data_IF_111417776814
#
_entry.id   IF_111417776814
#
_cell.length_a   1.000
_cell.length_b   1.000
_cell.length_c   1.000
_cell.angle_alpha   90.00
_cell.angle_beta   90.00
_cell.angle_gamma   90.00
#
_symmetry.space_group_name_H-M   'P 1'
#
loop_
_entity.id
_entity.type
_entity.pdbx_description
1 polymer ?
#
# COMPACT_ATOMS: atom_id res chain seq x y z
N UNK A 1 -42.55 31.30 -11.38
CA UNK A 1 -41.14 30.76 -12.35
C UNK A 1 -40.19 30.12 -11.18
N UNK A 2 -40.59 28.68 -11.52
CA UNK A 2 -40.00 27.56 -10.50
C UNK A 2 -38.80 26.94 -11.23
N UNK A 3 -37.38 27.33 -11.06
CA UNK A 3 -36.30 26.75 -11.32
C UNK A 3 -36.28 24.91 -10.73
N UNK A 4 -36.10 24.12 -11.55
CA UNK A 4 -36.00 22.88 -11.53
C UNK A 4 -34.59 22.40 -11.04
N UNK A 5 -34.02 22.17 -10.12
CA UNK A 5 -32.25 21.77 -9.84
C UNK A 5 -32.62 20.48 -10.85
N UNK A 6 -31.95 19.73 -11.62
CA UNK A 6 -31.46 18.80 -11.89
C UNK A 6 -30.00 17.88 -11.24
N UNK A 7 -30.60 17.36 -10.17
CA UNK A 7 -29.58 16.20 -9.77
C UNK A 7 -29.11 15.56 -10.14
N UNK A 8 -27.61 15.58 -11.14
CA UNK A 8 -27.33 14.27 -11.82
C UNK A 8 -26.21 13.83 -10.74
N UNK A 9 -26.79 12.21 -10.33
CA UNK A 9 -26.02 11.62 -9.83
C UNK A 9 -24.62 11.82 -10.64
N UNK A 10 -23.36 11.57 -10.12
CA UNK A 10 -21.99 11.62 -10.40
C UNK A 10 -21.97 10.28 -9.80
N UNK A 11 -22.42 9.25 -10.25
CA UNK A 11 -21.76 7.35 -10.32
C UNK A 11 -20.49 7.63 -10.62
N UNK A 12 -20.00 7.73 -9.50
CA UNK A 12 -18.40 7.35 -9.43
C UNK A 12 -18.25 5.80 -9.72
N UNK A 13 -17.33 5.73 -10.79
CA UNK A 13 -16.97 4.09 -11.42
C UNK A 13 -15.68 4.28 -10.48
N UNK A 14 -15.64 3.21 -9.73
CA UNK A 14 -14.88 2.85 -8.99
C UNK A 14 -13.93 1.98 -9.73
N UNK A 15 -12.83 2.15 -10.46
CA UNK A 15 -12.68 1.03 -11.18
C UNK A 15 -11.57 0.19 -9.87
N UNK A 16 -12.40 -1.34 -10.38
CA UNK A 16 -12.04 -2.52 -9.56
C UNK A 16 -10.16 -2.73 -10.30
N UNK A 17 -9.33 -2.21 -9.42
CA UNK A 17 -7.95 -2.23 -9.98
C UNK A 17 -7.55 -4.07 -9.64
N UNK A 18 -7.74 -5.16 -10.76
CA UNK A 18 -7.15 -6.38 -10.83
C UNK A 18 -5.67 -6.30 -11.46
N UNK A 19 -4.91 -6.53 -10.48
CA UNK A 19 -3.57 -6.46 -10.82
C UNK A 19 -3.21 -7.42 -11.57
N UNK A 20 -2.39 -7.15 -12.51
CA UNK A 20 -2.27 -8.77 -13.18
C UNK A 20 -0.72 -9.18 -13.08
N UNK A 21 -0.78 -10.31 -12.61
CA UNK A 21 0.68 -11.04 -12.21
C UNK A 21 1.93 -10.53 -13.32
N UNK A 22 3.16 -10.70 -12.73
CA UNK A 22 4.28 -9.87 -13.58
C UNK A 22 5.09 -11.14 -13.68
N UNK A 23 5.51 -12.28 -14.50
CA UNK A 23 6.11 -13.10 -14.92
C UNK A 23 7.67 -12.67 -14.76
N UNK A 24 7.83 -13.77 -13.52
CA UNK A 24 9.54 -13.72 -13.24
C UNK A 24 9.73 -12.81 -11.93
N UNK A 25 8.89 -12.10 -11.18
CA UNK A 25 8.99 -11.47 -10.25
C UNK A 25 8.58 -12.57 -8.68
N UNK A 26 8.51 -13.37 -8.91
CA UNK A 26 8.22 -14.09 -7.91
C UNK A 26 9.40 -14.39 -7.11
N UNK A 27 9.60 -14.58 -5.81
CA UNK A 27 10.26 -14.93 -4.78
C UNK A 27 9.84 -15.35 -3.48
N UNK A 28 9.71 -16.36 -3.06
CA UNK A 28 9.28 -16.70 -1.78
C UNK A 28 8.20 -16.39 -1.74
N UNK A 29 7.34 -15.34 -0.62
CA UNK A 29 6.42 -14.62 -0.32
C UNK A 29 5.82 -13.66 -1.03
N UNK A 30 7.18 -13.05 -1.93
CA UNK A 30 6.99 -11.52 -2.54
C UNK A 30 6.87 -12.38 -3.81
N UNK A 31 5.50 -11.33 -4.85
CA UNK A 31 5.09 -11.37 -6.20
C UNK A 31 5.20 -10.34 -6.40
N UNK A 32 4.97 -9.98 -7.38
CA UNK A 32 5.03 -8.68 -8.70
C UNK A 32 3.64 -9.07 -9.09
N UNK A 33 2.76 -7.42 -9.63
CA UNK A 33 1.51 -6.78 -9.98
C UNK A 33 2.09 -6.12 -11.00
N UNK A 34 0.98 -5.85 -11.66
CA UNK A 34 1.15 -4.44 -12.38
C UNK A 34 -0.59 -4.07 -12.46
N UNK A 35 -0.84 -3.16 -11.96
CA UNK A 35 -1.80 -2.57 -11.49
C UNK A 35 -2.17 -0.96 -12.68
N UNK A 36 -3.31 -1.18 -13.11
CA UNK A 36 -3.80 -0.26 -14.50
C UNK A 36 -5.16 0.12 -14.05
N UNK A 37 -4.55 1.67 -14.24
CA UNK A 37 -6.38 2.31 -13.87
C UNK A 37 -6.27 3.40 -15.51
N UNK A 38 -7.32 3.22 -16.36
CA UNK A 38 -8.07 4.22 -17.04
C UNK A 38 -8.49 5.23 -16.84
N UNK A 39 -7.81 6.32 -17.05
CA UNK A 39 -8.61 7.88 -16.20
C UNK A 39 -9.37 8.36 -17.66
N UNK A 40 -10.52 9.42 -16.92
CA UNK A 40 -11.67 9.52 -18.29
C UNK A 40 -11.04 9.94 -19.60
N UNK A 41 -9.67 10.63 -19.37
CA UNK A 41 -9.02 11.19 -20.82
C UNK A 41 -8.65 9.92 -21.35
N UNK A 42 -8.98 8.72 -20.95
CA UNK A 42 -8.34 7.53 -21.46
C UNK A 42 -6.37 7.23 -21.32
N UNK A 43 -6.35 8.16 -20.76
CA UNK A 43 -5.00 7.91 -20.15
C UNK A 43 -4.84 6.60 -19.62
N UNK A 44 -3.99 5.96 -19.54
CA UNK A 44 -3.76 4.75 -18.35
C UNK A 44 -2.46 5.27 -17.30
N UNK A 45 -2.84 5.01 -15.81
CA UNK A 45 -1.71 4.90 -15.33
C UNK A 45 -1.64 3.46 -14.42
N UNK A 46 0.03 3.67 -15.24
CA UNK A 46 0.17 2.14 -14.68
C UNK A 46 1.34 2.14 -13.45
N UNK A 47 0.82 1.06 -12.59
CA UNK A 47 1.46 1.03 -11.56
C UNK A 47 2.15 -0.30 -11.77
N UNK A 48 3.57 -0.90 -10.90
CA UNK A 48 4.21 -1.99 -10.89
C UNK A 48 4.51 -2.46 -9.50
N UNK A 49 3.74 -3.43 -8.38
CA UNK A 49 3.99 -3.34 -7.53
C UNK A 49 4.61 -4.16 -7.41
N UNK A 50 5.35 -4.76 -5.85
CA UNK A 50 6.11 -6.26 -5.36
C UNK A 50 5.32 -5.73 -4.05
N UNK A 51 4.69 -7.26 -3.75
CA UNK A 51 3.29 -7.18 -2.64
C UNK A 51 4.16 -8.42 -1.77
N UNK A 52 3.91 -9.10 -0.77
CA UNK A 52 3.97 -9.49 0.19
C UNK A 52 2.42 -10.01 1.21
N UNK A 53 1.72 -11.32 1.54
CA UNK A 53 1.11 -10.90 2.45
C UNK A 53 1.75 -11.17 3.93
N UNK A 54 0.50 -10.51 4.76
CA UNK A 54 1.05 -10.71 6.23
C UNK A 54 1.21 -11.98 6.66
N UNK A 55 1.95 -12.86 7.50
CA UNK A 55 2.37 -13.81 8.15
C UNK A 55 0.75 -14.07 9.14
N UNK A 56 0.66 -12.93 9.32
CA UNK A 56 -0.80 -13.63 10.68
C UNK A 56 -2.14 -12.72 10.86
N UNK A 57 -2.29 -11.90 9.65
CA UNK A 57 -3.20 -11.09 9.37
C UNK A 57 -3.82 -11.35 7.72
N UNK A 58 -4.24 -12.44 7.33
CA UNK A 58 -4.64 -12.93 5.58
C UNK A 58 -4.82 -11.57 4.89
N UNK A 59 -5.68 -11.06 5.64
CA UNK A 59 -5.81 -8.91 5.07
C UNK A 59 -5.32 -7.94 4.78
N UNK A 60 -4.01 -8.89 5.86
CA UNK A 60 -2.98 -7.82 5.09
C UNK A 60 -2.07 -7.62 4.34
N UNK A 61 -1.66 -6.98 3.50
CA UNK A 61 -0.46 -7.06 2.61
C UNK A 61 0.73 -5.75 2.84
N UNK A 62 1.43 -6.15 2.33
CA UNK A 62 2.80 -5.18 2.25
C UNK A 62 2.84 -4.81 0.88
N UNK A 63 3.51 -3.36 0.27
CA UNK A 63 3.27 -3.36 -0.51
C UNK A 63 4.80 -2.31 -1.10
N UNK A 64 5.20 -2.50 -2.10
CA UNK A 64 6.54 -1.64 -2.93
C UNK A 64 5.92 -1.08 -4.67
N UNK A 65 5.32 -0.08 -4.78
CA UNK A 65 4.98 0.43 -5.86
C UNK A 65 6.06 0.95 -6.51
N UNK A 66 5.94 1.15 -8.17
CA UNK A 66 6.62 1.78 -9.07
C UNK A 66 5.57 2.57 -10.11
N UNK A 67 5.83 4.04 -10.51
CA UNK A 67 5.04 4.25 -11.52
C UNK A 67 6.11 5.33 -12.01
N UNK A 68 6.24 4.96 -13.49
CA UNK A 68 6.54 5.54 -14.39
C UNK A 68 6.98 7.42 -14.48
N UNK A 69 5.92 7.62 -14.14
CA UNK A 69 5.04 9.03 -13.93
C UNK A 69 5.54 9.57 -12.85
N UNK A 70 6.28 8.81 -12.03
CA UNK A 70 7.66 9.14 -10.71
C UNK A 70 8.83 9.15 -11.00
N UNK A 71 9.31 8.41 -11.88
CA UNK A 71 10.55 8.06 -12.22
C UNK A 71 10.51 7.21 -11.48
N UNK A 72 9.40 6.31 -11.44
CA UNK A 72 9.97 4.79 -10.95
C UNK A 72 10.69 4.76 -9.39
N UNK A 73 10.07 6.19 -8.30
CA UNK A 73 10.54 5.94 -7.54
C UNK A 73 9.86 5.18 -6.29
N UNK A 74 10.53 4.14 -5.41
CA UNK A 74 9.78 3.46 -4.78
C UNK A 74 8.69 3.95 -3.88
N UNK A 75 6.89 3.91 -3.89
CA UNK A 75 6.24 4.30 -2.83
C UNK A 75 6.04 2.77 -2.09
N UNK A 76 6.14 2.91 -0.88
CA UNK A 76 5.82 1.91 0.46
C UNK A 76 4.71 2.07 0.54
N UNK A 77 3.83 0.97 0.97
CA UNK A 77 2.48 0.91 1.62
C UNK A 77 1.74 -0.11 2.06
N UNK A 78 0.94 -0.26 2.82
CA UNK A 78 0.20 -1.53 3.10
C UNK A 78 -0.77 -1.02 3.19
N UNK A 79 -1.64 -2.45 2.79
CA UNK A 79 -3.17 -2.24 2.60
C UNK A 79 -3.62 -2.89 3.20
N UNK A 80 -4.75 -2.76 4.04
CA UNK A 80 -5.72 -3.91 5.18
C UNK A 80 -7.12 -3.81 4.38
N UNK A 81 -7.96 -4.91 5.07
CA UNK A 81 -9.53 -4.70 4.44
C UNK A 81 -9.77 -3.75 5.63
N UNK A 82 -10.96 -3.25 5.52
CA UNK A 82 -11.99 -2.21 6.06
C UNK A 82 -12.42 -3.22 7.32
N UNK A 83 -12.33 -4.44 7.27
CA UNK A 83 -12.81 -5.08 8.53
C UNK A 83 -11.71 -4.83 9.89
N UNK A 84 -10.89 -4.89 9.69
CA UNK A 84 -9.39 -4.61 10.44
C UNK A 84 -9.56 -3.34 10.48
N UNK A 85 -9.56 -2.20 9.60
CA UNK A 85 -9.96 -0.40 10.04
C UNK A 85 -11.25 -0.25 10.99
N UNK A 86 -12.18 -0.61 10.64
CA UNK A 86 -13.41 -0.93 11.56
C UNK A 86 -13.22 -1.22 12.72
N UNK A 87 -12.31 -1.32 13.36
CA UNK A 87 -11.61 -1.73 14.44
C UNK A 87 -10.77 -1.01 15.20
N UNK A 88 -10.00 -0.58 13.77
CA UNK A 88 -9.30 0.35 14.46
C UNK A 88 -9.61 2.16 14.14
N UNK A 89 -10.37 2.75 14.72
CA UNK A 89 -11.01 3.96 15.07
C UNK A 89 -9.83 4.99 15.02
N UNK A 90 -10.29 6.62 14.89
CA UNK A 90 -9.44 7.49 14.91
C UNK A 90 -8.44 7.40 16.02
N UNK A 91 -8.73 6.68 17.37
CA UNK A 91 -7.76 6.66 18.51
C UNK A 91 -6.48 5.68 18.35
N UNK A 92 -6.24 4.82 17.16
CA UNK A 92 -5.21 4.25 17.22
C UNK A 92 -4.08 5.07 16.13
N UNK A 93 -2.58 4.75 16.85
CA UNK A 93 -1.04 5.33 15.87
C UNK A 93 -0.55 3.62 15.19
N UNK A 94 -0.15 4.33 13.92
CA UNK A 94 0.70 3.38 13.23
C UNK A 94 1.91 3.48 13.92
N UNK A 95 2.45 2.20 13.91
CA UNK A 95 4.15 2.10 14.47
C UNK A 95 4.51 0.92 13.76
N UNK A 96 4.96 1.07 12.93
CA UNK A 96 6.23 0.49 12.18
C UNK A 96 7.64 0.13 12.29
N UNK A 97 8.35 -1.35 12.75
CA UNK A 97 9.29 -1.85 12.52
C UNK A 97 9.93 -2.27 11.41
N UNK A 98 11.25 -2.58 11.09
CA UNK A 98 11.89 -3.33 10.96
C UNK A 98 12.80 -4.22 11.71
N UNK A 99 12.79 -5.16 11.65
CA UNK A 99 14.06 -6.19 12.28
C UNK A 99 13.58 -5.70 14.00
N UNK A 100 12.56 -5.15 14.08
CA UNK A 100 12.30 -4.37 16.02
C UNK A 100 13.16 -2.91 16.27
N UNK A 101 13.37 -2.59 14.88
CA UNK A 101 13.50 -1.02 14.82
C UNK A 101 12.91 -0.06 14.20
N UNK A 102 12.03 1.04 15.37
CA UNK A 102 10.61 1.90 14.95
C UNK A 102 11.66 2.59 13.82
N UNK A 103 10.81 2.76 12.53
CA UNK A 103 10.49 3.70 11.60
C UNK A 103 9.14 4.74 12.23
N UNK A 104 10.21 5.59 11.93
CA UNK A 104 9.41 7.31 11.98
C UNK A 104 8.45 7.21 10.79
N UNK A 105 7.03 6.93 10.63
CA UNK A 105 5.85 6.48 9.44
C UNK A 105 5.17 7.71 9.43
N UNK A 106 5.20 9.09 8.70
CA UNK A 106 4.17 9.50 8.72
C UNK A 106 3.51 9.26 7.50
N UNK A 107 2.30 8.81 7.73
CA UNK A 107 1.21 7.60 6.86
C UNK A 107 0.34 8.51 6.24
N UNK A 108 -0.01 8.79 4.68
CA UNK A 108 -1.15 8.82 4.17
C UNK A 108 -2.03 7.84 4.14
N UNK A 109 -2.72 8.21 4.56
CA UNK A 109 -4.18 7.54 4.78
C UNK A 109 -4.87 7.76 3.24
N UNK A 110 -5.39 6.44 2.05
CA UNK A 110 -6.15 6.55 1.42
C UNK A 110 -7.08 5.38 1.60
N UNK A 111 -8.49 5.71 0.56
CA UNK A 111 -9.71 4.72 0.77
C UNK A 111 -9.14 3.78 -0.65
N UNK A 112 -8.65 3.10 -0.75
CA UNK A 112 -8.88 1.66 -2.18
C UNK A 112 -10.35 1.33 -2.23
N UNK A 113 -11.02 1.00 -1.62
CA UNK A 113 -12.21 0.44 -1.90
C UNK A 113 -13.04 0.62 -0.59
N UNK A 114 -14.06 0.79 -0.63
CA UNK A 114 -15.07 0.59 0.56
C UNK A 114 -15.23 -0.71 1.43
N UNK A 115 -13.80 -1.29 0.75
CA UNK A 115 -13.36 -2.60 1.64
C UNK A 115 -11.84 -2.83 1.62
N UNK A 116 -11.44 -1.75 1.71
CA UNK A 116 -9.92 -1.61 1.96
C UNK A 116 -9.07 -0.18 1.68
N UNK A 117 -8.22 -0.03 2.82
CA UNK A 117 -7.72 1.44 2.97
C UNK A 117 -6.33 0.96 3.06
N UNK A 118 -5.21 2.08 2.47
CA UNK A 118 -3.89 2.05 2.14
C UNK A 118 -3.05 3.20 2.68
N UNK A 119 -2.19 2.67 4.07
CA UNK A 119 -1.62 3.54 4.97
C UNK A 119 -0.15 3.63 3.69
N UNK A 120 0.23 4.58 2.91
CA UNK A 120 1.50 5.02 2.16
C UNK A 120 2.46 5.67 3.06
N UNK A 121 3.37 5.31 2.62
CA UNK A 121 4.65 6.10 3.35
C UNK A 121 4.51 7.97 2.85
N UNK A 122 4.83 8.59 3.40
CA UNK A 122 4.55 10.14 3.24
C UNK A 122 5.97 10.66 3.11
N UNK A 123 7.02 9.68 2.47
CA UNK A 123 8.43 10.52 2.72
C UNK A 123 8.97 10.98 1.36
N UNK A 124 9.50 11.99 1.15
CA UNK A 124 10.02 12.77 0.05
C UNK A 124 11.01 11.72 -0.66
N UNK A 125 11.25 11.30 -1.82
CA UNK A 125 12.20 10.63 -2.86
C UNK A 125 13.22 9.77 -2.09
N UNK A 126 13.82 10.51 -1.09
CA UNK A 126 14.61 10.04 -0.82
C UNK A 126 15.05 9.38 0.88
N UNK A 127 13.89 9.65 0.92
CA UNK A 127 13.23 9.21 2.87
C UNK A 127 12.48 7.84 2.09
N UNK A 128 11.94 7.83 0.93
CA UNK A 128 11.24 6.71 0.53
C UNK A 128 12.21 5.62 -0.01
N UNK A 129 13.71 5.86 -0.53
CA UNK A 129 14.82 5.19 -0.87
C UNK A 129 15.74 4.82 0.29
N UNK A 130 15.48 5.45 1.24
CA UNK A 130 15.94 4.62 2.81
C UNK A 130 15.21 3.92 3.00
N UNK A 131 13.82 3.74 3.12
CA UNK A 131 13.12 3.37 3.98
C UNK A 131 12.97 1.47 2.86
N UNK A 132 13.17 1.70 1.12
CA UNK A 132 13.11 0.47 0.78
C UNK A 132 14.44 0.24 1.10
N UNK A 133 15.55 1.03 1.08
CA UNK A 133 17.12 0.32 1.17
C UNK A 133 16.44 -0.71 2.45
N UNK A 134 16.14 -0.20 3.46
CA UNK A 134 15.83 -0.67 5.12
C UNK A 134 14.78 -2.20 4.97
N UNK A 135 13.91 -2.21 4.28
CA UNK A 135 13.23 -2.99 3.54
C UNK A 135 13.98 -4.32 2.98
N UNK A 136 15.21 -3.77 2.13
CA UNK A 136 15.77 -4.97 1.29
C UNK A 136 17.06 -5.06 2.62
N UNK A 137 17.35 -5.03 3.44
CA UNK A 137 18.73 -5.52 3.87
C UNK A 137 18.08 -5.90 5.42
N UNK A 138 16.17 -5.62 5.47
CA UNK A 138 15.72 -5.99 6.74
C UNK A 138 15.23 -8.09 6.66
N UNK A 139 15.37 -8.78 7.61
CA UNK A 139 13.96 -10.13 7.22
C UNK A 139 12.67 -9.73 7.69
N UNK A 140 12.40 -9.20 8.95
CA UNK A 140 11.15 -9.13 9.23
C UNK A 140 10.33 -7.51 9.07
N UNK A 141 9.25 -7.08 8.74
CA UNK A 141 8.51 -6.22 8.31
C UNK A 141 7.57 -6.00 9.59
N UNK A 142 6.83 -5.33 10.71
CA UNK A 142 5.68 -5.30 11.35
C UNK A 142 4.76 -4.14 11.87
N UNK A 143 3.94 -4.01 11.57
CA UNK A 143 3.06 -2.67 11.55
C UNK A 143 2.15 -3.28 13.15
N UNK A 144 2.28 -2.41 14.09
CA UNK A 144 1.53 -2.30 15.54
C UNK A 144 0.54 -1.26 15.16
N UNK A 145 -0.73 -1.62 15.68
CA UNK A 145 -1.60 -0.47 15.96
C UNK A 145 -1.76 -0.13 17.66
N UNK A 146 -0.96 1.12 17.97
CA UNK A 146 -0.85 1.57 19.37
C UNK A 146 -2.21 2.85 19.40
N UNK A 147 -2.43 2.61 20.97
CA UNK A 147 -3.28 3.88 21.20
C UNK A 147 -3.02 5.07 21.13
N UNK A 148 -3.17 5.91 20.84
CA UNK A 148 -2.79 7.12 20.20
C UNK A 148 -2.76 8.16 22.00
N UNK A 149 -3.92 7.96 22.62
CA UNK A 149 -3.95 8.31 23.74
C UNK A 149 -3.92 7.64 24.40
N UNK A 150 -3.97 7.76 25.90
CA UNK A 150 -4.00 6.13 27.67
C UNK A 150 -5.38 5.97 27.49
N UNK A 151 -6.29 6.95 27.02
CA UNK A 151 -7.76 6.46 27.51
C UNK A 151 -8.24 5.95 26.23
N UNK A 152 -7.56 5.96 24.95
CA UNK A 152 -8.26 5.02 23.83
C UNK A 152 -8.75 3.30 24.37
N UNK A 153 -9.60 3.44 24.82
CA UNK A 153 -10.63 1.81 24.82
C UNK A 153 -10.24 1.32 24.08
N UNK A 154 -9.58 0.03 23.93
CA UNK A 154 -9.39 -0.89 23.43
C UNK A 154 -10.76 -1.92 23.30
N UNK A 155 -10.86 -2.13 21.52
CA UNK A 155 -12.32 -2.25 20.76
C UNK A 155 -12.09 -3.76 21.53
N UNK A 156 -13.49 -4.19 21.49
CA UNK A 156 -14.13 -5.52 22.71
C UNK A 156 -13.23 -6.77 21.13
N UNK A 157 -13.16 -6.57 20.15
CA UNK A 157 -12.41 -7.41 19.05
C UNK A 157 -11.19 -7.02 19.44
N UNK A 158 -10.69 -6.58 19.85
CA UNK A 158 -8.61 -6.13 19.74
C UNK A 158 -7.72 -7.88 20.35
N UNK A 159 -8.56 -8.91 20.41
CA UNK A 159 -8.14 -9.97 20.68
C UNK A 159 -7.26 -10.28 18.97
N UNK A 160 -8.30 -10.22 17.81
CA UNK A 160 -7.56 -10.37 16.66
C UNK A 160 -6.50 -9.62 16.63
N UNK A 161 -5.14 -9.64 16.67
CA UNK A 161 -3.88 -9.71 16.22
C UNK A 161 -3.95 -8.11 16.00
N UNK A 162 -3.27 -7.24 16.76
CA UNK A 162 -2.80 -5.72 16.85
C UNK A 162 -1.18 -5.47 15.95
N UNK A 163 -0.98 -6.53 15.29
CA UNK A 163 0.54 -6.68 14.49
C UNK A 163 0.49 -7.26 13.15
N UNK A 164 0.87 -6.62 12.27
CA UNK A 164 1.17 -7.39 11.21
C UNK A 164 2.23 -7.62 10.79
N UNK A 165 2.43 -8.67 10.52
CA UNK A 165 3.71 -9.39 10.15
C UNK A 165 4.01 -9.74 9.03
N UNK A 166 5.13 -9.06 8.37
CA UNK A 166 5.52 -9.55 6.91
C UNK A 166 7.10 -10.26 6.65
N UNK A 167 6.70 -11.45 6.08
CA UNK A 167 8.84 -11.89 5.75
C UNK A 167 9.20 -10.82 5.08
N UNK A 168 10.41 -10.42 4.93
CA UNK A 168 10.93 -9.51 3.98
C UNK A 168 11.71 -10.57 3.18
N UNK A 169 12.15 -11.76 3.17
CA UNK A 169 12.47 -12.79 2.17
C UNK A 169 12.28 -12.57 0.97
N UNK A 170 12.95 -12.53 -0.05
CA UNK A 170 12.70 -12.29 -1.50
C UNK A 170 12.30 -10.88 -1.85
N UNK A 171 12.17 -9.80 -0.83
CA UNK A 171 11.81 -8.60 -0.93
C UNK A 171 12.91 -8.09 -1.64
N UNK A 172 14.38 -7.96 -1.79
CA UNK A 172 14.90 -7.69 -3.00
C UNK A 172 15.03 -7.70 -4.52
N UNK A 173 14.73 -9.36 -4.65
CA UNK A 173 14.76 -9.80 -5.97
C UNK A 173 13.37 -9.43 -6.47
N UNK A 174 12.38 -10.02 -5.97
CA UNK A 174 10.59 -9.26 -6.06
C UNK A 174 10.80 -8.24 -6.75
N UNK A 175 11.35 -6.78 -5.72
CA UNK A 175 10.97 -5.69 -6.35
C UNK A 175 11.84 -4.72 -7.15
N UNK A 176 13.51 -5.27 -7.48
CA UNK A 176 14.52 -5.03 -8.07
C UNK A 176 13.72 -5.58 -9.33
N UNK A 177 13.44 -7.16 -9.60
CA UNK A 177 12.44 -7.06 -10.91
C UNK A 177 10.83 -6.21 -11.14
N UNK A 178 10.40 -6.00 -10.04
CA UNK A 178 9.44 -4.85 -10.18
C UNK A 178 9.75 -3.50 -11.03
N UNK A 179 11.04 -2.88 -9.92
CA UNK A 179 11.69 -1.55 -10.52
C UNK A 179 12.13 -1.50 -12.37
N UNK A 180 12.45 -2.69 -12.44
CA UNK A 180 13.42 -2.92 -14.32
C UNK A 180 12.05 -2.75 -14.72
N UNK A 181 10.92 -3.66 -14.83
CA UNK A 181 9.82 -3.56 -15.28
C UNK A 181 8.98 -2.20 -15.67
N UNK A 182 8.98 -1.31 -14.39
CA UNK A 182 8.56 -0.01 -14.14
C UNK A 182 9.75 1.10 -15.70
N UNK A 183 11.15 0.53 -15.25
CA UNK A 183 12.08 1.68 -16.11
C UNK A 183 12.30 1.00 -17.99
N UNK A 184 12.03 -0.08 -17.75
CA UNK A 184 11.64 -0.51 -19.38
C UNK A 184 10.25 -0.11 -19.66
N UNK A 185 9.55 0.60 -19.24
CA UNK A 185 8.54 1.00 -19.61
C UNK A 185 8.74 2.72 -20.45
N UNK A 186 8.76 2.30 -21.75
CA UNK A 186 9.46 3.04 -22.84
C UNK A 186 8.36 4.05 -23.77
N UNK A 187 8.72 5.16 -23.76
CA UNK A 187 8.21 6.38 -22.80
C UNK A 187 6.96 6.87 -23.16
N UNK A 188 6.98 7.91 -22.11
CA UNK A 188 5.57 9.19 -21.76
C UNK A 188 5.64 9.56 -22.98
N UNK A 189 4.70 9.02 -24.14
CA UNK A 189 4.52 10.01 -25.14
C UNK A 189 4.61 11.45 -24.97
N UNK A 190 5.77 12.29 -25.58
CA UNK A 190 5.63 13.70 -25.41
C UNK A 190 4.30 14.08 -26.28
#
# INVERSE_FOLDING_TARGET
>A
MGFAFAFFPMTGVVAETHGKPLAGTEFQSWFGALDQVSLPDNSVLNEYVAQTPSKNIPEASLQIAFAPRFSCSPMVSVILSAEIVGAINNDFALQMTADGEDIAFPVLLDELSSTSLQYSYNGNKDEQQKLRSLIDSSSHFSINWVPATQDAQRPPNANRVNTAVFSLLGSRMSTMAVENRCKQHEPAPY
#
